data_IF_973717218624
#
_entry.id   IF_973717218624
#
_cell.length_a   1.000
_cell.length_b   1.000
_cell.length_c   1.000
_cell.angle_alpha   90.00
_cell.angle_beta   90.00
_cell.angle_gamma   90.00
#
_symmetry.space_group_name_H-M   'P 1'
#
loop_
_entity.id
_entity.type
_entity.pdbx_description
1 polymer ?
#
# COMPACT_ATOMS: atom_id res chain seq x y z
N UNK A 1 19.39 -14.03 -3.13
CA UNK A 1 18.17 -13.36 -2.36
C UNK A 1 17.52 -14.09 -1.56
N UNK A 2 17.09 -13.23 -0.61
CA UNK A 2 16.35 -14.41 0.18
C UNK A 2 14.46 -13.54 -0.34
N UNK A 3 13.48 -13.91 -1.04
CA UNK A 3 12.46 -13.75 -1.33
C UNK A 3 11.80 -12.76 -0.09
N UNK A 4 10.88 -11.93 -0.89
CA UNK A 4 10.21 -10.87 -0.15
C UNK A 4 8.78 -11.96 0.55
N UNK A 5 8.69 -11.47 2.02
CA UNK A 5 7.38 -12.05 2.07
C UNK A 5 6.06 -12.33 1.59
N UNK A 6 5.78 -11.03 0.75
CA UNK A 6 4.61 -10.81 0.08
C UNK A 6 4.47 -11.28 -1.73
N UNK A 7 6.02 -11.77 -1.77
CA UNK A 7 6.13 -11.95 -3.24
C UNK A 7 5.05 -13.14 -4.42
N UNK A 8 4.37 -13.33 -3.29
CA UNK A 8 3.77 -15.10 -3.29
C UNK A 8 2.10 -14.41 -3.15
N UNK A 9 1.92 -13.46 -3.10
CA UNK A 9 0.55 -12.93 -1.99
C UNK A 9 -0.91 -13.52 -2.82
N UNK A 10 -0.57 -13.28 -4.44
CA UNK A 10 -1.72 -13.89 -5.12
C UNK A 10 -2.23 -14.97 -4.89
N UNK A 11 -1.21 -15.91 -4.42
CA UNK A 11 -2.08 -17.36 -4.05
C UNK A 11 -1.91 -17.98 -2.80
N UNK A 12 -2.22 -16.69 -1.73
CA UNK A 12 -2.46 -17.12 -0.36
C UNK A 12 -4.08 -17.25 0.28
N UNK A 13 -4.99 -16.48 -1.16
CA UNK A 13 -6.10 -16.86 -0.06
C UNK A 13 -6.92 -18.03 -0.68
N UNK A 14 -5.87 -18.69 -1.47
CA UNK A 14 -6.04 -20.44 -1.63
C UNK A 14 -5.75 -21.46 -0.59
N UNK A 15 -4.49 -20.96 0.00
CA UNK A 15 -4.02 -21.68 1.13
C UNK A 15 -5.13 -22.55 2.06
N UNK A 16 -4.52 -23.87 2.38
CA UNK A 16 -5.57 -24.34 3.37
C UNK A 16 -5.58 -24.17 4.67
N UNK A 17 -4.08 -23.53 4.93
CA UNK A 17 -3.87 -23.00 6.50
C UNK A 17 -2.76 -22.07 6.45
N UNK A 18 -3.10 -21.15 7.59
CA UNK A 18 -1.95 -19.82 7.42
C UNK A 18 -3.02 -18.53 7.02
N UNK A 19 -1.83 -17.85 6.55
CA UNK A 19 -2.36 -16.20 5.95
C UNK A 19 -3.13 -16.68 4.85
N UNK A 20 -4.21 -16.22 4.29
CA UNK A 20 -4.96 -16.16 3.28
C UNK A 20 -4.64 -14.86 2.38
N UNK A 21 -4.75 -13.83 3.19
CA UNK A 21 -4.37 -12.22 3.32
C UNK A 21 -3.35 -11.82 4.59
N UNK A 22 -3.29 -10.55 4.32
CA UNK A 22 -2.11 -9.54 5.18
C UNK A 22 -3.04 -8.84 5.82
N UNK A 23 -3.50 -8.25 7.18
CA UNK A 23 -3.91 -7.32 7.60
C UNK A 23 -2.60 -6.17 7.70
N UNK A 24 -3.05 -4.82 6.77
CA UNK A 24 -1.33 -4.03 6.92
C UNK A 24 -2.17 -2.97 7.90
N UNK A 25 -1.55 -2.91 9.27
CA UNK A 25 -1.63 -2.07 10.30
C UNK A 25 -0.82 -0.13 10.30
N UNK A 26 -1.81 0.33 9.62
CA UNK A 26 -1.23 2.02 9.07
C UNK A 26 -1.51 2.63 10.41
N UNK A 27 -0.80 2.21 11.14
CA UNK A 27 -0.61 3.03 12.93
C UNK A 27 0.72 3.19 13.06
N UNK A 28 1.03 4.54 13.49
CA UNK A 28 2.08 5.11 14.62
C UNK A 28 1.98 5.14 16.44
N UNK A 29 0.84 4.20 16.05
CA UNK A 29 0.58 4.34 17.76
C UNK A 29 1.09 3.58 18.63
N UNK A 30 2.24 3.17 19.37
CA UNK A 30 2.94 2.69 19.82
C UNK A 30 2.22 1.50 20.63
N UNK A 31 1.20 1.69 21.16
CA UNK A 31 0.10 0.48 21.71
C UNK A 31 -0.45 -0.24 20.61
N UNK A 32 -0.91 0.32 19.36
CA UNK A 32 -1.48 -0.24 18.66
C UNK A 32 -0.42 -1.61 17.90
N UNK A 33 0.78 -0.64 17.64
CA UNK A 33 1.67 -1.71 17.15
C UNK A 33 2.10 -2.85 18.08
N UNK A 34 2.37 -2.58 19.38
CA UNK A 34 2.56 -3.47 19.93
C UNK A 34 1.71 -4.77 20.70
N UNK A 35 0.46 -4.25 20.13
CA UNK A 35 -1.00 -4.96 20.09
C UNK A 35 -0.87 -5.66 19.21
N UNK A 36 -0.92 -5.40 17.83
CA UNK A 36 -0.32 -6.19 16.85
C UNK A 36 0.53 -7.33 16.75
N UNK A 37 2.06 -6.73 16.83
CA UNK A 37 2.64 -7.86 17.45
C UNK A 37 2.42 -8.86 18.21
N UNK A 38 1.99 -8.50 19.45
CA UNK A 38 1.37 -9.69 20.26
C UNK A 38 0.39 -10.73 19.52
N UNK A 39 -0.60 -9.99 18.85
CA UNK A 39 -1.53 -10.93 18.13
C UNK A 39 -0.71 -11.87 17.16
N UNK A 40 0.26 -10.90 16.63
CA UNK A 40 0.74 -12.14 15.58
C UNK A 40 1.85 -13.36 15.67
N UNK A 41 2.63 -12.56 17.30
CA UNK A 41 3.21 -13.13 17.74
C UNK A 41 2.77 -14.67 18.23
N UNK A 42 1.48 -14.61 18.99
CA UNK A 42 0.48 -16.06 19.73
C UNK A 42 0.52 -17.09 18.55
N UNK A 43 0.28 -16.12 16.83
CA UNK A 43 -0.22 -16.87 15.86
C UNK A 43 1.17 -17.54 15.11
N UNK A 44 2.03 -17.07 15.09
CA UNK A 44 3.74 -17.78 14.66
C UNK A 44 3.67 -16.95 13.55
N UNK A 45 2.54 -15.78 12.94
CA UNK A 45 2.83 -14.95 11.64
C UNK A 45 3.82 -14.06 11.75
N UNK A 46 4.24 -13.36 10.72
CA UNK A 46 4.49 -12.07 10.45
C UNK A 46 3.85 -11.18 10.19
N UNK A 47 3.90 -9.58 10.92
CA UNK A 47 3.02 -8.37 10.78
C UNK A 47 3.48 -7.70 9.46
N UNK A 48 2.16 -6.95 9.42
CA UNK A 48 2.69 -5.65 8.38
C UNK A 48 2.33 -4.63 8.86
N UNK A 49 3.41 -4.03 8.60
CA UNK A 49 3.50 -2.11 9.63
C UNK A 49 3.09 -1.17 8.21
N UNK A 50 2.36 -0.50 8.44
CA UNK A 50 2.75 0.41 7.07
C UNK A 50 2.66 2.36 7.91
N UNK A 51 3.56 2.95 7.22
CA UNK A 51 3.94 4.35 7.27
C UNK A 51 3.51 5.28 6.03
N UNK A 52 2.63 6.15 6.19
CA UNK A 52 1.74 6.91 5.29
C UNK A 52 3.70 8.51 5.15
N UNK A 53 3.40 8.63 3.71
CA UNK A 53 4.03 9.79 3.35
C UNK A 53 3.98 11.49 4.34
N UNK A 54 2.61 10.66 4.92
CA UNK A 54 2.73 12.33 5.77
C UNK A 54 2.80 12.03 7.14
N UNK A 55 2.84 10.77 7.67
CA UNK A 55 3.27 10.66 9.26
C UNK A 55 5.13 10.59 8.98
N UNK A 56 5.92 9.85 8.07
CA UNK A 56 7.19 9.74 8.26
C UNK A 56 7.51 9.91 6.75
N UNK A 57 8.64 11.51 6.68
CA UNK A 57 9.04 11.19 5.58
C UNK A 57 10.83 11.89 5.57
N UNK A 58 11.15 12.33 5.05
CA UNK A 58 12.72 12.90 4.85
C UNK A 58 12.79 14.31 5.80
N UNK A 59 11.58 15.07 5.89
CA UNK A 59 11.44 16.62 6.83
C UNK A 59 10.46 15.80 8.16
N UNK A 60 10.26 14.36 8.50
CA UNK A 60 10.15 13.99 9.81
C UNK A 60 8.71 14.25 9.71
N UNK A 61 7.66 14.37 8.77
CA UNK A 61 6.18 14.14 8.77
C UNK A 61 5.76 14.84 9.78
N UNK A 62 4.32 14.41 10.48
CA UNK A 62 3.47 14.94 11.55
C UNK A 62 4.20 14.17 12.76
N UNK A 63 4.52 12.82 12.60
CA UNK A 63 5.71 12.58 13.42
C UNK A 63 6.49 13.00 14.40
N UNK A 64 7.48 13.68 13.48
CA UNK A 64 8.95 13.92 13.43
C UNK A 64 9.28 12.89 13.34
N UNK A 65 9.56 11.87 12.77
CA UNK A 65 10.21 10.83 12.40
C UNK A 65 10.58 10.31 10.75
N UNK A 66 11.99 9.99 10.61
CA UNK A 66 12.42 9.57 9.10
C UNK A 66 11.99 8.61 9.34
N UNK A 67 12.18 7.48 7.62
CA UNK A 67 11.65 6.56 7.91
C UNK A 67 12.87 5.25 8.97
N UNK A 68 14.08 5.74 8.70
CA UNK A 68 15.25 5.15 9.58
C UNK A 68 14.55 5.31 10.69
N UNK A 69 14.22 6.33 11.61
CA UNK A 69 13.44 7.01 13.39
C UNK A 69 12.59 5.88 13.49
N UNK A 70 11.41 5.64 12.01
CA UNK A 70 10.26 4.93 11.95
C UNK A 70 10.42 3.38 12.18
N UNK A 71 11.10 3.14 12.25
CA UNK A 71 11.94 1.70 11.81
C UNK A 71 12.54 1.35 12.97
N UNK A 72 13.61 2.30 13.66
CA UNK A 72 14.04 1.92 15.23
C UNK A 72 12.76 2.31 15.77
N UNK A 73 12.49 2.96 15.80
CA UNK A 73 10.77 3.06 16.75
C UNK A 73 10.28 1.62 16.65
N UNK A 74 10.04 0.75 15.85
CA UNK A 74 9.12 -0.75 15.90
C UNK A 74 10.41 -1.65 15.91
N UNK A 75 11.42 -1.70 15.81
CA UNK A 75 12.49 -2.41 16.36
C UNK A 75 12.35 -2.01 17.34
N UNK A 76 12.41 -0.93 18.56
CA UNK A 76 12.98 -0.86 20.36
C UNK A 76 11.47 -2.11 20.62
N UNK A 77 10.09 -1.57 19.79
CA UNK A 77 8.98 -2.49 20.59
C UNK A 77 9.43 -3.88 19.55
N UNK A 78 9.92 -4.42 19.03
CA UNK A 78 9.74 -5.73 18.57
C UNK A 78 10.69 -6.44 19.74
N UNK A 79 11.38 -5.84 20.07
CA UNK A 79 12.72 -6.45 21.28
C UNK A 79 12.50 -6.53 22.72
N UNK A 80 11.41 -5.18 23.01
CA UNK A 80 11.21 -5.45 24.23
C UNK A 80 10.17 -6.29 24.19
N UNK A 81 9.05 -7.08 23.21
CA UNK A 81 7.91 -7.84 23.60
C UNK A 81 9.54 -9.35 22.91
N UNK A 82 10.28 -9.32 22.43
CA UNK A 82 10.91 -10.39 22.19
C UNK A 82 10.16 -11.01 20.84
N UNK A 83 9.87 -10.39 20.30
CA UNK A 83 9.22 -10.48 18.44
C UNK A 83 10.58 -10.33 17.71
N UNK A 84 10.69 -11.57 16.94
CA UNK A 84 11.49 -11.62 15.67
C UNK A 84 11.54 -10.34 14.65
N UNK A 85 12.56 -9.46 14.76
CA UNK A 85 12.16 -8.35 14.05
C UNK A 85 12.12 -9.00 12.30
N UNK A 86 13.09 -10.09 11.91
CA UNK A 86 13.08 -10.53 10.75
C UNK A 86 11.01 -11.05 10.01
N UNK A 87 10.43 -10.98 11.15
CA UNK A 87 9.13 -11.68 10.90
C UNK A 87 7.90 -10.12 10.72
N UNK A 88 8.74 -8.58 10.98
CA UNK A 88 8.10 -7.96 10.73
C UNK A 88 8.29 -7.59 9.29
N UNK A 89 7.10 -6.96 8.61
CA UNK A 89 7.16 -6.46 7.10
C UNK A 89 6.95 -4.63 7.26
N UNK A 90 7.99 -3.82 6.75
CA UNK A 90 7.57 -2.37 7.00
C UNK A 90 7.74 -2.05 5.39
N UNK A 91 6.38 -1.68 5.75
CA UNK A 91 4.91 -0.95 4.09
C UNK A 91 5.38 0.58 4.29
N UNK A 92 5.68 1.04 3.20
CA UNK A 92 4.87 2.84 3.12
C UNK A 92 4.12 3.05 2.07
N UNK A 93 3.05 3.87 2.44
CA UNK A 93 1.66 4.01 2.17
C UNK A 93 1.47 5.35 1.33
N UNK A 94 1.06 5.25 0.27
CA UNK A 94 0.96 6.63 -0.69
C UNK A 94 1.80 7.18 -1.07
N UNK A 95 2.98 6.31 -1.48
CA UNK A 95 4.66 7.06 -1.58
C UNK A 95 4.36 7.82 -2.35
N UNK A 96 4.64 8.79 -2.77
CA UNK A 96 4.78 9.81 -3.88
C UNK A 96 4.85 11.81 -3.04
N UNK A 97 4.23 12.71 -4.36
CA UNK A 97 4.43 13.90 -4.16
C UNK A 97 2.89 14.66 -3.39
N UNK A 98 2.07 13.53 -2.83
CA UNK A 98 1.08 14.07 -1.70
C UNK A 98 1.73 14.81 -0.89
N UNK A 99 2.68 14.91 0.05
CA UNK A 99 2.97 15.76 1.17
C UNK A 99 3.06 17.20 0.47
N UNK A 100 4.03 17.42 -0.72
CA UNK A 100 4.28 18.05 -1.06
C UNK A 100 3.59 19.22 -2.43
N UNK A 101 2.28 18.68 -2.60
CA UNK A 101 1.16 18.96 -3.67
C UNK A 101 1.13 20.28 -4.02
N UNK A 102 1.38 20.80 -2.92
CA UNK A 102 1.41 22.46 -2.88
C UNK A 102 2.61 23.17 -3.88
N UNK A 103 3.65 22.28 -4.00
CA UNK A 103 4.55 22.14 -4.72
C UNK A 103 4.39 22.83 -6.42
N UNK A 104 5.27 23.04 -7.34
CA UNK A 104 5.21 23.07 -8.65
C UNK A 104 5.44 21.26 -8.92
N UNK A 105 5.32 20.55 -9.61
CA UNK A 105 5.49 19.08 -9.71
C UNK A 105 6.66 18.61 -9.68
N UNK A 106 8.03 19.53 -10.16
CA UNK A 106 9.07 19.05 -10.33
C UNK A 106 9.69 19.20 -8.97
N UNK A 107 9.44 20.20 -8.05
CA UNK A 107 9.69 19.99 -6.97
C UNK A 107 9.46 19.49 -5.94
N UNK A 108 7.94 18.70 -6.14
CA UNK A 108 7.07 17.66 -5.40
C UNK A 108 7.34 16.58 -5.50
N UNK A 109 8.13 16.10 -7.12
CA UNK A 109 8.43 14.87 -7.49
C UNK A 109 9.87 14.67 -6.88
N UNK A 110 10.63 15.90 -6.93
CA UNK A 110 12.33 15.84 -6.13
C UNK A 110 12.19 15.74 -4.84
N UNK A 111 10.92 15.69 -4.33
CA UNK A 111 11.43 15.42 -2.86
C UNK A 111 10.47 14.09 -2.55
N UNK A 112 9.72 13.83 -2.96
CA UNK A 112 8.88 12.13 -3.45
C UNK A 112 10.53 11.67 -3.46
N UNK A 113 11.31 11.81 -4.91
CA UNK A 113 12.05 10.70 -4.74
C UNK A 113 12.88 10.52 -3.63
N UNK A 114 13.67 11.70 -3.14
CA UNK A 114 14.57 11.42 -1.73
C UNK A 114 13.73 10.79 -0.44
N UNK A 115 12.13 10.84 -0.87
CA UNK A 115 11.71 10.07 0.35
C UNK A 115 11.70 8.62 0.32
N UNK A 116 11.16 8.23 -1.18
CA UNK A 116 11.74 6.57 -1.55
C UNK A 116 12.92 6.21 -1.48
N UNK A 117 13.83 7.05 -1.80
CA UNK A 117 15.09 6.66 -1.42
C UNK A 117 15.52 6.42 0.13
N UNK A 118 15.04 7.20 1.02
CA UNK A 118 15.22 7.09 2.24
C UNK A 118 14.05 5.73 2.86
N UNK A 119 12.74 5.51 2.53
CA UNK A 119 12.23 4.48 2.60
C UNK A 119 12.77 2.88 2.34
N UNK A 120 13.51 2.81 1.42
CA UNK A 120 13.86 2.30 0.52
C UNK A 120 15.19 1.80 1.23
N UNK A 121 16.34 2.52 1.82
CA UNK A 121 17.68 2.70 2.40
C UNK A 121 17.22 2.47 3.68
N UNK A 122 16.02 2.46 4.48
CA UNK A 122 15.72 2.17 5.76
C UNK A 122 15.31 0.57 5.68
N UNK A 123 15.10 -0.11 4.74
CA UNK A 123 14.36 -1.38 4.97
C UNK A 123 13.08 -1.68 4.70
N UNK A 124 12.32 -0.66 3.73
CA UNK A 124 10.52 -0.70 3.39
C UNK A 124 10.87 -1.53 2.59
N UNK A 125 10.36 -2.79 2.76
CA UNK A 125 10.28 -3.80 1.82
C UNK A 125 9.00 -4.09 0.70
N UNK A 126 8.05 -3.39 0.83
CA UNK A 126 6.14 -2.52 0.43
C UNK A 126 6.38 -1.45 0.07
N UNK A 127 6.33 -1.21 -1.24
CA UNK A 127 5.84 0.16 -1.55
C UNK A 127 5.05 0.51 -2.34
N UNK A 128 3.84 1.20 -1.88
CA UNK A 128 2.87 2.00 -2.30
C UNK A 128 2.94 2.64 -2.94
N UNK A 129 3.06 2.74 -4.05
CA UNK A 129 3.36 4.13 -5.22
C UNK A 129 2.48 4.53 -5.75
N UNK A 130 1.78 6.12 -5.19
CA UNK A 130 0.67 6.76 -5.60
C UNK A 130 1.03 8.18 -5.97
N UNK A 131 1.35 8.34 -7.30
CA UNK A 131 1.86 9.99 -7.90
C UNK A 131 0.20 9.99 -8.85
N UNK A 132 -0.86 9.60 -8.56
CA UNK A 132 -1.96 10.40 -9.08
C UNK A 132 -2.56 11.70 -8.99
N UNK A 133 -2.45 12.28 -7.87
CA UNK A 133 -2.79 13.71 -7.25
C UNK A 133 -2.21 14.75 -8.20
N UNK A 134 -2.77 15.70 -9.09
CA UNK A 134 -2.23 16.54 -9.54
C UNK A 134 -1.20 18.11 -8.18
N UNK A 135 -0.02 18.15 -8.89
CA UNK A 135 0.55 19.15 -7.89
C UNK A 135 0.37 20.55 -8.38
N UNK A 136 0.74 21.57 -7.92
CA UNK A 136 0.41 23.13 -8.21
C UNK A 136 0.94 23.45 -9.69
N UNK A 137 -0.31 24.00 -10.52
CA UNK A 137 -0.47 24.42 -11.64
C UNK A 137 -1.22 22.77 -12.62
N UNK A 138 -1.71 21.64 -11.85
CA UNK A 138 -2.24 20.70 -12.37
C UNK A 138 -3.25 20.11 -12.23
N UNK A 139 -4.10 19.27 -13.13
CA UNK A 139 -5.27 18.65 -12.97
C UNK A 139 -5.41 18.40 -11.81
N UNK A 140 -6.25 18.36 -11.02
CA UNK A 140 -6.51 17.78 -9.34
C UNK A 140 -6.36 16.05 -9.90
N UNK A 141 -6.90 15.61 -10.37
CA UNK A 141 -6.59 14.09 -11.34
C UNK A 141 -5.66 13.92 -12.19
N UNK A 142 -4.43 13.13 -12.48
CA UNK A 142 -3.46 13.19 -13.60
C UNK A 142 -3.93 12.21 -14.66
N UNK A 143 -3.64 12.31 -15.65
CA UNK A 143 -3.92 11.16 -16.58
C UNK A 143 -3.07 9.78 -16.22
N UNK A 144 -3.97 8.67 -16.88
CA UNK A 144 -2.93 7.57 -15.84
C UNK A 144 -1.95 7.53 -16.15
N UNK A 145 -1.29 7.63 -18.05
CA UNK A 145 -0.04 7.87 -17.98
C UNK A 145 1.01 8.58 -17.61
N UNK A 146 0.10 9.78 -17.68
CA UNK A 146 1.46 10.58 -16.27
C UNK A 146 2.03 10.38 -15.15
N UNK A 147 0.78 9.45 -14.37
CA UNK A 147 0.75 8.23 -12.83
C UNK A 147 1.58 7.64 -13.11
N UNK A 148 1.52 6.49 -13.66
CA UNK A 148 2.36 5.69 -14.61
C UNK A 148 3.91 5.78 -14.60
N UNK A 149 4.17 7.19 -15.24
CA UNK A 149 5.56 7.67 -15.32
C UNK A 149 5.68 8.10 -14.55
N UNK A 150 5.34 9.08 -13.32
CA UNK A 150 5.23 9.10 -12.16
C UNK A 150 6.19 8.22 -10.83
N UNK A 151 5.45 7.03 -11.11
CA UNK A 151 5.47 6.00 -10.04
C UNK A 151 6.99 4.87 -10.34
N UNK A 152 6.61 5.06 -11.85
CA UNK A 152 7.65 4.11 -12.34
C UNK A 152 9.34 4.90 -12.19
N UNK A 153 8.96 6.54 -12.20
CA UNK A 153 10.63 7.43 -11.72
C UNK A 153 10.46 7.08 -10.39
N UNK A 154 9.68 7.15 -9.55
CA UNK A 154 9.99 6.23 -7.63
C UNK A 154 10.31 5.07 -7.86
N UNK A 155 9.96 4.24 -8.58
CA UNK A 155 10.32 2.78 -8.35
C UNK A 155 11.91 2.74 -8.65
N UNK A 156 12.25 3.29 -9.68
CA UNK A 156 13.35 3.60 -10.22
C UNK A 156 14.93 3.65 -9.31
N UNK A 157 14.35 5.02 -8.53
CA UNK A 157 15.19 5.27 -7.36
C UNK A 157 15.33 3.83 -6.23
N UNK A 158 14.16 3.64 -5.96
CA UNK A 158 14.21 2.19 -4.58
C UNK A 158 15.07 1.02 -5.24
N UNK A 159 14.86 1.03 -6.55
CA UNK A 159 15.33 -0.10 -7.08
C UNK A 159 17.07 0.14 -7.30
N UNK A 160 17.76 1.26 -7.52
CA UNK A 160 18.93 1.61 -7.29
C UNK A 160 19.38 1.56 -5.68
N UNK A 161 18.43 2.43 -4.90
CA UNK A 161 18.92 2.41 -3.56
C UNK A 161 18.57 0.59 -2.82
N UNK A 162 18.19 -0.27 -3.27
CA UNK A 162 18.15 -1.75 -3.22
C UNK A 162 19.14 -2.39 -3.47
N UNK A 163 19.83 -1.96 -4.36
CA UNK A 163 20.47 -3.10 -5.21
C UNK A 163 21.02 -4.12 -4.49
N UNK A 164 22.07 -4.26 -3.60
CA UNK A 164 22.82 -5.25 -2.93
C UNK A 164 21.71 -5.40 -1.52
N UNK A 165 20.44 -5.20 -1.51
CA UNK A 165 19.92 -5.77 -0.48
C UNK A 165 19.42 -7.02 -0.35
N UNK A 166 19.42 -7.72 0.33
CA UNK A 166 19.17 -9.07 0.72
C UNK A 166 17.48 -9.41 0.60
N UNK A 167 16.83 -8.67 0.76
CA UNK A 167 15.37 -8.68 0.14
C UNK A 167 15.10 -7.47 -0.47
N UNK A 168 14.59 -7.71 -2.02
CA UNK A 168 14.09 -6.28 -2.66
C UNK A 168 12.63 -6.19 -2.47
N UNK A 169 12.25 -4.71 -2.79
CA UNK A 169 10.92 -4.38 -2.71
C UNK A 169 10.13 -5.23 -3.49
N UNK A 170 8.10 -5.14 -3.19
CA UNK A 170 7.06 -5.43 -3.60
C UNK A 170 6.84 -3.65 -3.97
N UNK A 171 5.98 -3.80 -4.94
CA UNK A 171 5.28 -2.51 -5.30
C UNK A 171 3.77 -3.06 -5.36
N UNK A 172 3.13 -1.69 -4.79
CA UNK A 172 1.55 -1.85 -5.41
C UNK A 172 1.47 -0.35 -5.65
N UNK A 173 0.90 -0.45 -6.77
CA UNK A 173 0.16 0.95 -7.74
C UNK A 173 -1.02 0.90 -7.90
N UNK A 174 -1.66 1.81 -8.21
CA UNK A 174 -3.13 2.43 -8.35
C UNK A 174 -3.51 3.46 -7.14
N UNK A 175 -4.22 3.68 -7.46
CA UNK A 175 -4.98 4.91 -6.07
C UNK A 175 -6.72 4.37 -5.79
N UNK A 176 -7.47 4.88 -4.84
CA UNK A 176 -8.66 4.90 -4.22
C UNK A 176 -9.53 5.93 -4.80
N UNK A 177 -10.51 5.88 -5.61
CA UNK A 177 -11.02 7.29 -5.30
C UNK A 177 -12.45 7.03 -4.81
N UNK A 178 -12.76 8.30 -3.82
CA UNK A 178 -11.69 9.03 -3.79
C UNK A 178 -11.22 8.82 -2.87
N UNK A 179 -9.93 9.54 -2.45
CA UNK A 179 -8.18 9.54 -1.50
C UNK A 179 -8.56 9.53 -0.02
N UNK A 180 -8.32 8.67 0.68
CA UNK A 180 -8.78 7.66 1.81
C UNK A 180 -8.60 8.94 3.04
N UNK A 181 -9.43 8.77 3.91
CA UNK A 181 -9.24 9.79 5.05
C UNK A 181 -10.65 9.88 6.23
N UNK A 182 -11.82 8.84 5.66
CA UNK A 182 -13.02 9.16 6.28
C UNK A 182 -13.91 10.32 5.95
N UNK A 183 -14.64 10.36 5.17
CA UNK A 183 -15.51 11.18 4.64
C UNK A 183 -16.06 11.98 5.78
N UNK A 184 -15.71 13.33 5.96
CA UNK A 184 -15.96 14.36 7.04
C UNK A 184 -17.48 14.20 7.14
N UNK A 185 -18.02 13.77 5.99
CA UNK A 185 -19.83 13.84 5.56
C UNK A 185 -20.21 12.31 5.64
N UNK A 186 -21.64 12.66 5.73
CA UNK A 186 -22.17 11.07 5.44
C UNK A 186 -22.29 10.59 4.01
N UNK A 187 -21.32 9.41 3.41
CA UNK A 187 -21.46 8.30 1.95
C UNK A 187 -22.61 7.60 2.04
N UNK A 188 -23.20 8.61 1.14
CA UNK A 188 -24.51 7.84 0.59
C UNK A 188 -24.60 7.12 -0.68
N UNK A 189 -23.39 6.81 -1.16
CA UNK A 189 -23.14 6.26 -2.47
C UNK A 189 -21.73 6.05 -2.97
N UNK A 190 -21.04 4.65 -2.63
CA UNK A 190 -19.42 4.49 -2.73
C UNK A 190 -19.34 3.36 -4.81
N UNK A 191 -18.88 4.36 -5.29
CA UNK A 191 -18.23 3.47 -6.64
C UNK A 191 -17.33 2.40 -6.86
N UNK A 192 -17.92 1.24 -6.51
CA UNK A 192 -16.93 0.12 -6.81
C UNK A 192 -15.94 0.24 -8.29
N UNK A 193 -14.74 0.34 -7.99
CA UNK A 193 -13.57 0.71 -9.44
C UNK A 193 -14.82 -0.51 -10.30
N UNK A 194 -14.37 0.31 -11.40
CA UNK A 194 -14.92 -0.36 -12.76
C UNK A 194 -13.63 -1.35 -13.18
N UNK A 195 -13.72 -2.45 -13.48
CA UNK A 195 -12.94 -3.92 -13.62
C UNK A 195 -12.10 -3.45 -15.62
N UNK A 196 -12.64 -2.60 -16.28
CA UNK A 196 -11.58 -1.81 -17.45
C UNK A 196 -10.60 -0.54 -16.86
N UNK A 197 -10.84 0.05 -15.32
CA UNK A 197 -9.82 1.03 -15.18
C UNK A 197 -9.11 0.25 -14.20
N UNK A 198 -9.10 -0.79 -13.74
CA UNK A 198 -8.19 -1.74 -12.52
C UNK A 198 -7.36 -2.41 -13.91
N UNK A 199 -7.70 -2.86 -15.04
CA UNK A 199 -6.69 -3.38 -15.85
C UNK A 199 -5.81 -2.42 -16.64
N UNK A 200 -6.68 -1.51 -17.29
CA UNK A 200 -6.07 0.03 -17.65
C UNK A 200 -4.84 0.28 -16.39
N UNK A 201 -5.15 0.53 -15.37
CA UNK A 201 -4.13 1.12 -14.01
C UNK A 201 -2.68 0.18 -14.20
N UNK A 202 -3.15 -1.29 -14.03
CA UNK A 202 -1.96 -2.22 -14.43
C UNK A 202 -0.91 -2.10 -15.62
N UNK A 203 -2.02 -1.91 -16.64
CA UNK A 203 -1.41 -1.94 -18.23
C UNK A 203 -0.54 -0.93 -18.12
N UNK A 204 -0.95 0.63 -18.02
CA UNK A 204 0.09 1.22 -18.20
C UNK A 204 1.34 1.63 -17.38
N UNK A 205 1.22 0.93 -16.22
CA UNK A 205 2.08 1.07 -14.91
C UNK A 205 3.09 0.06 -15.97
N UNK A 206 2.83 -1.12 -16.34
CA UNK A 206 3.49 -2.63 -16.95
C UNK A 206 4.27 -1.47 -17.91
N UNK A 207 3.67 -0.75 -18.60
CA UNK A 207 4.61 0.09 -19.93
C UNK A 207 5.58 1.23 -19.56
N UNK A 208 5.01 1.85 -18.25
CA UNK A 208 6.31 3.36 -17.38
C UNK A 208 7.02 2.02 -17.05
N UNK A 209 6.92 1.56 -16.49
CA UNK A 209 7.87 1.00 -15.57
C UNK A 209 8.91 0.43 -16.89
N UNK A 210 8.49 -0.42 -18.03
CA UNK A 210 9.51 -0.90 -19.16
C UNK A 210 10.06 0.29 -19.78
N UNK A 211 9.46 1.27 -20.14
CA UNK A 211 9.76 2.68 -20.84
C UNK A 211 10.86 3.30 -19.91
N UNK A 212 10.94 2.96 -18.80
CA UNK A 212 12.05 3.77 -17.35
C UNK A 212 13.15 2.59 -17.11
N UNK A 213 13.11 1.66 -18.27
CA UNK A 213 14.36 0.41 -18.31
C UNK A 213 14.15 -0.34 -17.04
N UNK A 214 13.34 -0.37 -16.14
CA UNK A 214 12.79 -1.15 -14.86
C UNK A 214 12.10 -2.12 -14.63
N UNK A 215 11.70 -2.83 -16.36
CA UNK A 215 10.57 -3.57 -16.52
C UNK A 215 10.78 -5.40 -15.34
N UNK A 216 11.89 -5.53 -15.09
CA UNK A 216 12.22 -6.85 -13.64
C UNK A 216 11.27 -5.85 -12.60
N UNK A 217 11.44 -4.64 -12.23
CA UNK A 217 10.93 -4.26 -11.05
C UNK A 217 9.42 -4.21 -11.04
N UNK A 218 8.70 -4.07 -12.28
CA UNK A 218 7.25 -4.70 -12.49
C UNK A 218 6.76 -6.12 -12.12
N UNK A 219 7.73 -7.15 -12.30
CA UNK A 219 7.27 -8.28 -11.77
C UNK A 219 7.71 -8.51 -10.92
N UNK A 220 7.45 -7.43 -9.60
CA UNK A 220 7.62 -7.08 -8.14
C UNK A 220 6.69 -6.88 -7.84
N UNK A 221 5.59 -5.63 -9.15
CA UNK A 221 4.21 -5.72 -8.39
C UNK A 221 3.52 -6.11 -8.10
N UNK A 222 2.70 -6.47 -7.05
CA UNK A 222 2.14 -7.91 -6.23
C UNK A 222 0.52 -7.31 -6.14
N UNK A 223 0.31 -5.60 -6.07
CA UNK A 223 -1.22 -5.37 -6.19
C UNK A 223 -1.16 -4.10 -6.63
N UNK A 224 -2.89 -3.71 -6.94
CA UNK A 224 -3.33 -2.64 -6.90
C UNK A 224 -4.56 -1.93 -5.81
N UNK A 225 -4.11 -0.96 -5.89
CA UNK A 225 -5.50 0.18 -4.92
C UNK A 225 -6.44 -0.01 -5.54
N UNK A 226 -7.70 -0.11 -5.24
CA UNK A 226 -9.08 -0.27 -5.87
C UNK A 226 -10.20 -0.07 -4.85
N UNK A 227 -11.39 0.67 -4.93
CA UNK A 227 -12.31 0.86 -4.09
C UNK A 227 -12.87 -0.46 -4.25
N UNK A 228 -13.40 -1.04 -3.09
CA UNK A 228 -14.41 -2.49 -3.83
C UNK A 228 -15.70 -2.08 -2.83
N UNK A 229 -16.03 -1.24 -2.55
CA UNK A 229 -17.05 -0.26 -2.26
C UNK A 229 -16.92 -1.04 -0.36
N UNK A 230 -16.05 -0.24 0.40
CA UNK A 230 -16.58 -0.02 1.89
C UNK A 230 -15.60 1.45 1.71
N UNK A 231 -16.33 1.89 3.02
CA UNK A 231 -15.75 3.04 3.89
C UNK A 231 -16.69 3.63 4.74
N UNK A 232 -16.05 4.69 5.61
CA UNK A 232 -16.45 4.98 6.69
C UNK A 232 -16.92 6.26 7.03
N UNK A 233 -17.96 7.13 7.56
CA UNK A 233 -18.27 8.25 7.60
C UNK A 233 -18.39 8.60 9.30
N UNK A 234 -18.45 9.72 9.68
CA UNK A 234 -18.71 9.96 11.09
C UNK A 234 -19.29 9.26 12.07
N UNK A 235 -20.38 8.60 11.54
CA UNK A 235 -22.00 7.96 12.00
C UNK A 235 -22.57 6.83 11.03
N UNK A 236 -21.17 6.09 9.88
CA UNK A 236 -22.13 5.41 9.16
C UNK A 236 -20.79 3.89 8.63
N UNK A 237 -21.16 3.35 8.23
CA UNK A 237 -20.21 2.42 7.60
C UNK A 237 -20.88 1.71 6.42
N UNK A 238 -20.04 2.02 5.27
CA UNK A 238 -20.45 1.54 4.28
C UNK A 238 -19.57 -0.24 4.43
N UNK A 239 -20.88 -1.21 4.53
CA UNK A 239 -20.67 -2.80 3.95
C UNK A 239 -20.29 -3.17 3.05
N UNK A 240 -19.01 -3.78 3.25
CA UNK A 240 -18.77 -4.38 2.00
C UNK A 240 -19.62 -5.34 1.52
N UNK A 241 -20.26 -5.06 -0.01
CA UNK A 241 -20.91 -6.25 -0.53
C UNK A 241 -20.33 -7.48 -1.82
N UNK A 242 -20.07 -8.34 -1.81
CA UNK A 242 -19.45 -9.27 -2.64
C UNK A 242 -20.42 -9.23 -3.98
N UNK A 243 -21.48 -8.84 -4.01
CA UNK A 243 -22.06 -9.16 -5.29
C UNK A 243 -21.72 -8.04 -6.35
N UNK A 244 -21.51 -6.61 -5.16
CA UNK A 244 -21.33 -5.87 -6.37
C UNK A 244 -19.40 -5.95 -6.61
N UNK A 245 -19.26 -6.49 -5.52
CA UNK A 245 -17.30 -6.51 -6.16
C UNK A 245 -17.05 -7.05 -7.44
N UNK A 246 -18.00 -8.45 -7.14
CA UNK A 246 -17.46 -9.67 -8.22
C UNK A 246 -17.08 -9.35 -9.51
N UNK A 247 -17.75 -8.26 -10.42
CA UNK A 247 -17.06 -8.24 -11.59
C UNK A 247 -15.27 -7.14 -11.68
N UNK A 248 -15.09 -6.65 -10.56
CA UNK A 248 -13.72 -6.50 -10.56
C UNK A 248 -13.32 -7.42 -10.04
N UNK A 249 -13.71 -8.51 -8.66
CA UNK A 249 -12.83 -9.12 -8.56
C UNK A 249 -12.44 -10.44 -9.09
N UNK A 250 -13.43 -10.26 -10.36
CA UNK A 250 -12.85 -11.76 -11.62
C UNK A 250 -11.76 -11.08 -12.45
N UNK A 251 -11.70 -9.72 -12.39
CA UNK A 251 -10.20 -9.04 -13.02
C UNK A 251 -8.95 -9.93 -13.05
N UNK A 252 -8.94 -10.36 -11.33
CA UNK A 252 -7.63 -10.93 -11.06
C UNK A 252 -8.09 -12.51 -11.45
N UNK A 253 -8.58 -13.39 -12.23
CA UNK A 253 -8.57 -14.23 -13.41
C UNK A 253 -7.47 -14.38 -14.75
N UNK A 254 -7.10 -12.88 -14.94
CA UNK A 254 -6.08 -12.37 -16.27
C UNK A 254 -4.97 -11.74 -15.37
N UNK A 255 -5.11 -11.61 -13.94
CA UNK A 255 -4.08 -11.04 -13.27
C UNK A 255 -3.43 -11.30 -12.89
N UNK A 256 -2.48 -12.41 -13.17
CA UNK A 256 -2.01 -13.43 -12.22
C UNK A 256 -0.57 -12.59 -11.73
N UNK A 257 -0.27 -13.21 -10.58
CA UNK A 257 0.88 -12.25 -9.80
C UNK A 257 0.28 -11.04 -9.02
N UNK A 258 -1.04 -10.84 -9.32
CA UNK A 258 -1.88 -9.49 -8.30
C UNK A 258 -2.68 -9.93 -7.53
N UNK A 259 -3.07 -9.21 -6.63
CA UNK A 259 -3.72 -9.07 -5.50
C UNK A 259 -4.27 -7.51 -5.47
N UNK A 260 -5.98 -7.69 -4.89
CA UNK A 260 -6.05 -5.97 -4.66
C UNK A 260 -5.51 -5.61 -2.80
N UNK A 261 -5.52 -4.61 -3.43
CA UNK A 261 -5.43 -3.58 -1.95
C UNK A 261 -6.54 -3.09 -1.76
N UNK A 262 -7.31 -3.17 -0.12
CA UNK A 262 -8.25 -2.28 0.07
C UNK A 262 -7.90 -1.26 1.69
N UNK A 263 -7.82 0.00 0.93
CA UNK A 263 -8.01 1.21 2.22
C UNK A 263 -9.61 1.05 3.16
N UNK A 264 -9.26 1.72 3.93
CA UNK A 264 -10.61 2.48 4.66
C UNK A 264 -11.17 0.84 5.14
N UNK A 265 -10.46 -0.35 5.17
CA UNK A 265 -11.38 -1.51 5.81
C UNK A 265 -11.68 -1.60 7.01
N UNK A 266 -11.29 -0.40 7.90
CA UNK A 266 -12.01 -0.08 9.38
C UNK A 266 -13.92 -0.75 9.39
N UNK A 267 -13.57 -0.69 10.75
CA UNK A 267 -15.60 -0.60 11.04
C UNK A 267 -16.16 -1.83 10.41
N UNK A 268 -15.56 -2.85 9.36
CA UNK A 268 -16.35 -3.76 8.71
C UNK A 268 -16.70 -5.00 9.73
N UNK A 269 -16.98 -6.01 9.60
CA UNK A 269 -17.68 -7.07 10.44
C UNK A 269 -16.83 -8.06 10.42
N UNK A 270 -16.72 -9.22 10.77
CA UNK A 270 -15.67 -10.47 10.65
C UNK A 270 -15.84 -11.35 8.86
N UNK A 271 -16.77 -11.15 9.25
CA UNK A 271 -17.87 -11.52 8.31
C UNK A 271 -17.20 -11.05 6.22
N UNK A 272 -17.54 -9.43 6.61
CA UNK A 272 -17.41 -8.78 5.61
C UNK A 272 -15.49 -8.78 5.04
N UNK A 273 -14.99 -8.36 6.59
CA UNK A 273 -13.11 -8.90 6.00
C UNK A 273 -13.23 -10.41 5.60
N UNK A 274 -13.74 -11.24 5.81
CA UNK A 274 -13.29 -12.43 5.50
C UNK A 274 -13.72 -12.91 3.63
N UNK A 275 -14.74 -12.24 3.58
CA UNK A 275 -15.61 -12.10 1.91
C UNK A 275 -14.23 -10.89 1.11
N UNK A 276 -13.69 -10.08 1.75
CA UNK A 276 -12.45 -9.03 1.02
C UNK A 276 -11.57 -10.11 0.32
N UNK A 277 -11.21 -11.56 1.54
CA UNK A 277 -10.04 -12.06 1.07
C UNK A 277 -10.50 -12.81 0.30
N UNK A 278 -11.84 -13.40 0.22
CA UNK A 278 -12.28 -14.79 -0.48
C UNK A 278 -12.54 -13.98 -1.83
N UNK A 279 -12.48 -12.85 -2.05
CA UNK A 279 -12.69 -11.70 -3.07
C UNK A 279 -11.61 -11.98 -4.04
N UNK A 280 -10.59 -11.71 -3.59
CA UNK A 280 -8.94 -11.64 -3.82
C UNK A 280 -8.37 -9.72 -3.43
N UNK A 281 -9.49 -9.30 -2.50
CA UNK A 281 -8.53 -8.20 -1.66
C UNK A 281 -7.87 -8.55 -0.08
N UNK A 282 -6.79 -8.99 -0.88
CA UNK A 282 -5.33 -9.87 0.27
C UNK A 282 -4.70 -9.11 1.07
N UNK A 283 -4.51 -7.73 0.67
CA UNK A 283 -4.00 -6.73 1.78
C UNK A 283 -5.13 -5.56 2.64
N UNK A 284 -5.53 -5.51 3.40
CA UNK A 284 -6.74 -5.15 3.85
C UNK A 284 -6.00 -3.91 5.11
N UNK A 285 -6.22 -2.49 4.69
CA UNK A 285 -5.71 -1.59 5.78
C UNK A 285 -6.41 -1.21 6.74
N UNK A 286 -5.61 -1.28 8.14
CA UNK A 286 -6.77 -0.10 8.72
C UNK A 286 -5.77 0.44 10.09
N UNK A 287 -6.64 1.53 10.57
CA UNK A 287 -5.55 2.73 11.66
C UNK A 287 -6.37 3.47 12.30
N UNK A 288 -7.83 4.12 11.51
CA UNK A 288 -8.13 4.80 12.42
C UNK A 288 -8.94 4.21 13.93
#
# INVERSE_FOLDING_TARGET
MTANPLSDISTWRFRASGLRGIPSICSAHPVVIEAAMRHAGRLGLPVLIEATCNQVNQDGGYTGMTPGDFRDFVEVIAKRLGFPFERVILGGDHLGPNPWKKLPATEAMDKAKVMIDAFAKAGFTKLHLDTSMGCAGEPVALSDALTAERAASLAAVAEAATRDAAIRPVYIVGTEVPIPGGAMEEIEELEVTRPEAARETIAVHREAFAKAGIAQAFERAVGAVVQPGVEFGNHNVVAFDAGKAASLSAVLSDLKGFVFEAHSTDYQTPEALKALIDNGFSILKVGP
#
